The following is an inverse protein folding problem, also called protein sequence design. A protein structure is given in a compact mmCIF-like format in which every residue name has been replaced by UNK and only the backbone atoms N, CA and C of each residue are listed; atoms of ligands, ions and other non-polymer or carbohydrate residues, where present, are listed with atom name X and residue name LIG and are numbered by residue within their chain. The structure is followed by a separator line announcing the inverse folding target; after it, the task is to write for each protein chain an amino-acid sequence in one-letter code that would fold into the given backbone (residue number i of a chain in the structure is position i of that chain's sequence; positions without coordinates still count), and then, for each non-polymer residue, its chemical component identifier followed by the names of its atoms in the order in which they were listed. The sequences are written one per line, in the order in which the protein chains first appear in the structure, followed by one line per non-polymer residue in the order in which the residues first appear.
data_IF_803373968948
#
_entry.id   IF_803373968948
#
_cell.length_a   1.000
_cell.length_b   1.000
_cell.length_c   1.000
_cell.angle_alpha   90.00
_cell.angle_beta   90.00
_cell.angle_gamma   90.00
#
_symmetry.space_group_name_H-M   'P 1'
#
loop_
_entity.id
_entity.type
_entity.pdbx_description
1 polymer ?
#
# COMPACT_ATOMS: atom_id res chain seq x y z
N UNK A 1 -23.61 -49.79 27.23
CA UNK A 1 -22.32 -49.46 26.62
C UNK A 1 -20.98 -49.59 27.85
N UNK A 2 -20.25 -50.31 28.05
CA UNK A 2 -19.14 -50.84 29.14
C UNK A 2 -18.28 -49.67 29.17
N UNK A 3 -17.82 -49.23 30.76
CA UNK A 3 -17.23 -48.41 30.91
C UNK A 3 -15.55 -48.32 30.27
N UNK A 4 -15.45 -49.41 29.58
CA UNK A 4 -14.60 -50.17 29.07
C UNK A 4 -13.99 -49.15 28.09
N UNK A 5 -15.37 -48.80 27.03
CA UNK A 5 -15.40 -47.89 25.67
C UNK A 5 -14.61 -46.21 26.23
N UNK A 6 -15.62 -45.94 27.49
CA UNK A 6 -15.04 -44.38 27.42
C UNK A 6 -13.39 -44.51 28.10
N UNK A 7 -13.31 -45.36 28.79
CA UNK A 7 -11.62 -45.05 29.41
C UNK A 7 -10.57 -45.09 27.67
N UNK A 8 -11.16 -46.12 27.06
CA UNK A 8 -10.61 -45.88 25.50
C UNK A 8 -10.69 -44.67 24.94
N UNK A 9 -11.68 -43.88 25.07
CA UNK A 9 -11.96 -43.08 24.72
C UNK A 9 -11.42 -41.86 25.31
N UNK A 10 -10.77 -42.05 26.05
CA UNK A 10 -10.58 -40.96 26.97
C UNK A 10 -8.94 -40.95 27.21
N UNK A 11 -8.04 -42.24 26.78
CA UNK A 11 -7.01 -42.64 27.05
C UNK A 11 -6.42 -42.15 25.48
N UNK A 12 -7.32 -41.91 24.64
CA UNK A 12 -7.37 -41.71 22.97
C UNK A 12 -7.15 -40.26 22.86
N UNK A 13 -8.24 -39.47 23.60
CA UNK A 13 -7.84 -38.13 23.84
C UNK A 13 -6.75 -37.14 24.43
N UNK A 14 -6.42 -38.21 25.37
CA UNK A 14 -5.19 -37.79 26.36
C UNK A 14 -3.88 -38.15 25.32
N UNK A 15 -3.72 -39.09 24.60
CA UNK A 15 -2.61 -38.99 23.69
C UNK A 15 -2.62 -38.48 22.69
N UNK A 16 -3.81 -37.91 22.32
CA UNK A 16 -3.72 -36.89 20.92
C UNK A 16 -3.37 -35.74 21.29
N UNK A 17 -4.13 -35.47 23.21
CA UNK A 17 -3.73 -34.07 23.24
C UNK A 17 -1.93 -34.09 23.91
N UNK A 18 -1.11 -34.77 24.67
CA UNK A 18 0.01 -34.98 24.86
C UNK A 18 1.00 -34.64 23.45
N UNK A 19 0.19 -35.50 21.98
CA UNK A 19 1.22 -35.27 21.01
C UNK A 19 1.02 -33.84 20.54
N UNK A 20 0.22 -32.55 20.56
CA UNK A 20 -0.03 -31.98 20.49
C UNK A 20 0.54 -30.45 21.44
N UNK A 21 1.04 -30.91 22.67
CA UNK A 21 1.48 -30.17 23.92
C UNK A 21 3.02 -30.72 23.51
N UNK A 22 3.78 -31.26 22.81
CA UNK A 22 5.06 -32.14 22.90
C UNK A 22 5.57 -31.80 21.80
N UNK A 23 5.02 -30.77 20.52
CA UNK A 23 5.68 -30.09 19.33
C UNK A 23 5.85 -31.45 18.52
N UNK A 24 5.63 -32.30 18.13
CA UNK A 24 5.26 -33.38 17.64
C UNK A 24 5.09 -33.20 16.06
N UNK A 25 6.63 -33.23 15.10
CA UNK A 25 6.85 -32.91 14.03
C UNK A 25 5.36 -33.41 12.97
N UNK A 26 5.04 -34.33 13.60
CA UNK A 26 3.57 -34.96 12.53
C UNK A 26 2.04 -33.79 12.46
N UNK A 27 1.97 -33.01 13.74
CA UNK A 27 1.05 -31.83 13.35
C UNK A 27 1.37 -30.35 12.70
N UNK A 28 2.62 -30.20 11.89
CA UNK A 28 2.73 -29.39 11.36
C UNK A 28 2.48 -29.54 9.81
N UNK A 29 1.89 -31.17 9.53
CA UNK A 29 1.56 -31.10 8.20
C UNK A 29 0.20 -31.23 8.31
N UNK A 30 -0.65 -31.10 9.14
CA UNK A 30 -1.80 -30.99 9.33
C UNK A 30 -2.52 -29.57 9.24
N UNK A 31 -1.67 -28.37 9.99
CA UNK A 31 -2.42 -27.27 9.59
C UNK A 31 -2.39 -27.15 8.17
N UNK A 32 -1.37 -27.46 7.46
CA UNK A 32 -1.60 -26.84 6.16
C UNK A 32 -2.50 -27.18 5.16
N UNK A 33 -3.46 -28.49 5.71
CA UNK A 33 -4.52 -28.89 5.44
C UNK A 33 -5.97 -27.91 5.78
N UNK A 34 -5.56 -27.60 6.81
CA UNK A 34 -7.13 -26.87 7.52
C UNK A 34 -6.92 -25.38 6.99
N UNK A 35 -6.39 -24.93 6.04
CA UNK A 35 -5.98 -23.40 5.54
C UNK A 35 -6.18 -24.10 3.86
N UNK A 36 -6.38 -25.15 3.52
CA UNK A 36 -6.40 -25.70 1.82
C UNK A 36 -7.69 -25.64 1.73
N UNK A 37 -9.04 -25.66 2.30
CA UNK A 37 -9.97 -26.01 2.07
C UNK A 37 -11.48 -25.00 2.21
N UNK A 38 -10.19 -23.89 1.27
CA UNK A 38 -12.01 -23.04 1.05
C UNK A 38 -12.09 -23.02 -0.59
N UNK A 39 -12.93 -24.40 -0.86
CA UNK A 39 -13.44 -24.77 -1.54
C UNK A 39 -14.54 -23.75 -2.15
N UNK A 40 -14.36 -22.99 -2.91
CA UNK A 40 -15.69 -22.35 -3.50
C UNK A 40 -16.71 -23.88 -3.94
N UNK A 41 -18.06 -24.18 -3.46
CA UNK A 41 -19.36 -25.14 -3.71
C UNK A 41 -19.92 -24.29 -4.77
N UNK A 42 -19.00 -24.68 -6.31
CA UNK A 42 -19.81 -24.41 -7.97
C UNK A 42 -20.50 -25.88 -7.58
N UNK A 43 -21.62 -26.26 -7.84
CA UNK A 43 -22.55 -27.40 -8.00
C UNK A 43 -22.93 -27.19 -9.42
N UNK A 44 -22.50 -28.06 -10.47
CA UNK A 44 -22.99 -28.25 -11.60
C UNK A 44 -23.94 -29.36 -11.66
N UNK A 45 -25.05 -29.27 -11.86
CA UNK A 45 -26.01 -29.83 -11.91
C UNK A 45 -26.44 -30.79 -13.33
N UNK A 46 -26.10 -31.46 -14.16
CA UNK A 46 -26.03 -32.15 -15.18
C UNK A 46 -27.16 -31.29 -16.20
N UNK A 47 -26.73 -30.85 -17.49
CA UNK A 47 -27.96 -30.51 -18.40
C UNK A 47 -28.94 -30.09 -18.25
N UNK A 48 -29.07 -28.37 -17.81
CA UNK A 48 -30.59 -28.19 -18.62
C UNK A 48 -30.88 -27.20 -17.47
N UNK A 49 -30.77 -25.66 -17.29
CA UNK A 49 -31.43 -24.79 -17.27
C UNK A 49 -30.83 -24.81 -15.13
N UNK A 50 -30.44 -23.33 -14.85
CA UNK A 50 -30.45 -22.16 -13.78
C UNK A 50 -31.75 -22.61 -12.48
N UNK A 51 -32.07 -22.82 -11.55
CA UNK A 51 -32.89 -22.68 -10.53
C UNK A 51 -32.43 -22.15 -9.30
N UNK A 52 -33.17 -21.17 -9.41
CA UNK A 52 -33.05 -20.12 -7.36
C UNK A 52 -33.69 -20.98 -6.47
N UNK A 53 -33.10 -21.66 -5.77
CA UNK A 53 -33.25 -21.76 -4.38
C UNK A 53 -34.10 -20.37 -3.64
N UNK A 54 -35.10 -20.91 -2.94
CA UNK A 54 -35.57 -19.76 -1.50
C UNK A 54 -35.05 -19.87 -0.44
N UNK A 55 -34.19 -18.72 0.01
CA UNK A 55 -33.73 -18.42 1.54
C UNK A 55 -34.40 -18.66 2.46
N UNK A 56 -33.98 -20.03 3.16
CA UNK A 56 -35.14 -20.30 4.78
C UNK A 56 -34.11 -19.49 5.59
N UNK A 57 -34.89 -18.56 7.12
CA UNK A 57 -34.56 -18.12 7.51
C UNK A 57 -33.55 -18.74 8.71
N UNK A 58 -32.97 -19.77 9.00
CA UNK A 58 -32.96 -20.81 10.45
C UNK A 58 -31.64 -21.15 10.56
N UNK A 59 -30.55 -20.83 9.34
CA UNK A 59 -28.99 -20.95 9.94
C UNK A 59 -28.56 -19.66 11.04
N UNK A 60 -28.67 -19.28 11.46
CA UNK A 60 -28.52 -18.30 12.74
C UNK A 60 -27.60 -19.03 13.54
N UNK A 61 -27.46 -19.65 14.10
CA UNK A 61 -26.45 -20.76 15.47
C UNK A 61 -25.14 -20.81 15.21
N UNK A 62 -24.37 -21.40 13.84
CA UNK A 62 -23.48 -22.02 13.72
C UNK A 62 -22.18 -21.02 13.79
N UNK A 63 -22.76 -19.93 13.20
CA UNK A 63 -21.68 -18.33 13.27
C UNK A 63 -21.46 -18.26 14.56
N UNK A 64 -22.01 -17.81 15.71
CA UNK A 64 -21.99 -17.54 17.26
C UNK A 64 -21.31 -18.19 18.00
N UNK A 65 -21.50 -19.74 17.43
CA UNK A 65 -20.69 -20.73 18.45
C UNK A 65 -19.33 -20.70 17.96
N UNK A 66 -18.92 -20.80 16.48
CA UNK A 66 -17.64 -20.66 16.17
C UNK A 66 -16.98 -19.54 16.72
N UNK A 67 -17.45 -18.27 16.30
CA UNK A 67 -16.77 -17.23 16.59
C UNK A 67 -16.90 -17.26 18.17
N UNK A 68 -17.57 -17.65 19.41
CA UNK A 68 -17.40 -17.82 20.79
C UNK A 68 -15.61 -18.66 21.24
N UNK A 69 -16.23 -19.68 20.16
CA UNK A 69 -15.08 -20.68 20.37
C UNK A 69 -13.74 -20.12 19.98
N UNK A 70 -13.37 -19.57 18.69
CA UNK A 70 -12.00 -18.46 18.35
C UNK A 70 -11.91 -17.34 19.15
N UNK A 71 -12.59 -16.93 19.83
CA UNK A 71 -12.50 -15.76 21.23
C UNK A 71 -11.92 -17.01 22.09
N UNK A 72 -12.17 -17.49 22.33
CA UNK A 72 -11.95 -18.47 23.67
C UNK A 72 -10.63 -19.28 23.27
N UNK A 73 -10.39 -19.84 22.72
CA UNK A 73 -9.15 -19.98 22.10
C UNK A 73 -8.03 -19.25 21.92
N UNK A 74 -8.44 -18.37 21.71
CA UNK A 74 -7.25 -16.77 21.68
C UNK A 74 -6.56 -16.54 23.43
N UNK A 75 -8.28 -16.28 23.60
CA UNK A 75 -8.36 -15.91 25.49
C UNK A 75 -6.93 -16.88 26.02
N UNK A 76 -7.04 -18.32 25.72
CA UNK A 76 -6.26 -19.58 26.35
C UNK A 76 -4.66 -19.30 25.83
N UNK A 77 -4.26 -19.33 24.50
CA UNK A 77 -3.32 -18.94 23.93
C UNK A 77 -2.33 -17.98 24.33
N UNK A 78 -3.12 -16.89 25.00
CA UNK A 78 -2.03 -15.97 25.30
C UNK A 78 -1.66 -15.65 27.11
N UNK A 79 -2.16 -16.99 27.46
CA UNK A 79 -1.48 -17.24 29.23
C UNK A 79 -2.26 -16.58 30.23
N UNK A 80 -3.22 -15.50 30.00
CA UNK A 80 -3.06 -14.69 31.22
C UNK A 80 -4.20 -14.77 31.98
N UNK A 81 -5.27 -16.12 31.74
CA UNK A 81 -5.57 -16.39 32.84
C UNK A 81 -6.01 -18.34 33.34
N UNK A 82 -5.31 -18.33 34.89
CA UNK A 82 -6.24 -19.31 35.29
C UNK A 82 -7.80 -19.33 35.76
N UNK A 83 -7.86 -20.49 34.58
CA UNK A 83 -9.58 -20.55 35.00
C UNK A 83 -10.31 -20.45 36.36
N UNK A 84 -8.98 -20.93 37.28
CA UNK A 84 -9.60 -21.01 38.98
C UNK A 84 -9.39 -19.81 39.79
N UNK A 85 -8.48 -18.86 39.31
CA UNK A 85 -8.13 -17.76 39.88
C UNK A 85 -8.80 -16.13 39.39
N UNK A 86 -9.48 -16.60 38.72
CA UNK A 86 -10.79 -15.37 38.98
C UNK A 86 -11.80 -15.58 39.67
N UNK A 87 -11.53 -14.58 40.59
CA UNK A 87 -13.07 -14.07 41.44
C UNK A 87 -14.32 -13.98 40.21
N UNK A 88 -15.24 -13.84 40.71
CA UNK A 88 -16.83 -13.89 39.88
C UNK A 88 -16.47 -12.02 39.88
N UNK A 89 -15.46 -11.52 39.15
CA UNK A 89 -15.47 -10.83 38.36
C UNK A 89 -17.45 -10.23 37.68
N UNK A 90 -18.00 -9.59 37.53
CA UNK A 90 -19.26 -8.93 37.12
C UNK A 90 -19.11 -9.38 35.94
N UNK A 91 -20.19 -10.31 35.40
CA UNK A 91 -20.29 -10.23 33.84
C UNK A 91 -19.56 -9.15 33.34
N UNK A 92 -19.85 -7.89 33.20
CA UNK A 92 -19.75 -6.40 32.89
C UNK A 92 -18.51 -6.70 32.46
N UNK A 93 -17.67 -6.74 33.55
CA UNK A 93 -15.86 -6.69 33.31
C UNK A 93 -15.00 -7.81 32.77
N UNK A 94 -15.72 -8.99 32.84
CA UNK A 94 -15.52 -10.53 31.40
C UNK A 94 -15.73 -9.63 30.35
N UNK A 95 -16.55 -9.18 29.74
CA UNK A 95 -17.06 -8.78 28.96
C UNK A 95 -16.74 -7.35 28.39
N UNK A 96 -15.75 -6.18 28.82
CA UNK A 96 -15.62 -5.33 28.73
C UNK A 96 -13.85 -5.88 28.54
N UNK A 97 -13.19 -6.68 29.17
CA UNK A 97 -11.99 -7.18 28.80
C UNK A 97 -11.67 -8.19 27.82
N UNK A 98 -12.85 -9.14 27.76
CA UNK A 98 -12.57 -9.84 26.25
C UNK A 98 -13.08 -8.69 25.17
N UNK A 99 -13.72 -7.60 25.07
CA UNK A 99 -14.22 -6.81 24.16
C UNK A 99 -12.83 -5.47 24.12
N UNK A 100 -12.03 -5.79 24.86
CA UNK A 100 -10.65 -4.97 24.61
C UNK A 100 -9.42 -6.14 24.45
N UNK A 101 -9.52 -7.31 24.60
CA UNK A 101 -8.86 -8.28 23.65
C UNK A 101 -9.19 -8.76 22.65
N UNK A 102 -10.19 -8.44 22.57
CA UNK A 102 -10.99 -8.79 20.47
C UNK A 102 -10.45 -7.38 20.06
N UNK A 103 -10.70 -6.44 20.56
CA UNK A 103 -9.87 -5.12 19.70
C UNK A 103 -8.29 -5.42 19.19
N UNK A 104 -7.60 -5.90 20.14
CA UNK A 104 -6.35 -6.16 19.82
C UNK A 104 -6.15 -7.10 18.94
N UNK A 105 -6.83 -8.33 18.96
CA UNK A 105 -6.73 -9.33 17.75
C UNK A 105 -7.43 -9.33 16.68
N UNK A 106 -8.74 -8.41 16.74
CA UNK A 106 -9.63 -8.27 15.47
C UNK A 106 -8.98 -7.22 14.65
N UNK A 107 -8.00 -6.22 15.16
CA UNK A 107 -7.91 -5.73 13.96
C UNK A 107 -6.58 -6.12 12.47
N UNK A 108 -6.09 -7.55 12.73
CA UNK A 108 -5.36 -7.95 12.21
C UNK A 108 -6.34 -8.77 11.21
N UNK A 109 -7.14 -9.58 11.51
CA UNK A 109 -8.04 -10.18 10.19
C UNK A 109 -8.98 -9.88 9.91
N UNK A 110 -9.58 -8.50 9.96
CA UNK A 110 -10.92 -7.70 10.02
C UNK A 110 -10.67 -7.50 8.89
N UNK A 111 -9.17 -6.52 8.46
CA UNK A 111 -8.27 -5.75 7.65
C UNK A 111 -8.37 -6.46 6.40
N UNK A 112 -8.00 -8.24 6.35
CA UNK A 112 -7.79 -9.05 5.41
C UNK A 112 -9.00 -9.22 4.76
N UNK A 113 -10.01 -9.39 5.78
CA UNK A 113 -11.46 -9.65 4.99
C UNK A 113 -12.02 -8.22 4.22
N UNK A 114 -11.77 -6.97 4.78
CA UNK A 114 -11.89 -5.79 4.37
C UNK A 114 -11.64 -5.21 3.12
N UNK A 115 -9.82 -6.08 3.11
CA UNK A 115 -9.34 -6.07 1.61
C UNK A 115 -9.81 -6.95 0.20
N UNK A 116 -10.64 -7.88 0.83
CA UNK A 116 -11.03 -8.45 -0.61
C UNK A 116 -12.43 -7.87 -1.20
N UNK A 117 -12.99 -6.74 -0.33
CA UNK A 117 -14.08 -5.81 -0.98
C UNK A 117 -13.49 -4.44 -1.72
N UNK A 118 -11.96 -3.91 -1.26
CA UNK A 118 -12.04 -2.99 -1.72
C UNK A 118 -12.16 -3.19 -3.48
N UNK A 119 -12.96 -1.80 -3.89
CA UNK A 119 -13.80 -1.80 -5.05
C UNK A 119 -12.13 -1.27 -5.74
N UNK A 120 -11.61 -2.14 -6.75
CA UNK A 120 -10.53 -2.30 -7.56
C UNK A 120 -10.75 -1.46 -8.77
N UNK A 121 -9.74 -0.15 -8.41
CA UNK A 121 -10.00 1.01 -9.76
C UNK A 121 -8.56 1.02 -11.15
N UNK A 122 -8.74 0.34 -11.73
CA UNK A 122 -8.00 0.51 -12.90
C UNK A 122 -7.61 1.60 -13.92
N UNK A 123 -6.25 2.36 -13.97
CA UNK A 123 -5.60 3.04 -15.02
C UNK A 123 -4.99 2.62 -16.05
N UNK A 124 -5.08 3.23 -16.69
CA UNK A 124 -3.59 3.43 -18.01
C UNK A 124 -2.36 4.08 -17.85
N UNK A 125 -2.83 5.22 -17.46
CA UNK A 125 -1.52 5.91 -16.76
C UNK A 125 -0.91 6.27 -15.71
N UNK A 126 0.07 6.49 -15.16
CA UNK A 126 0.14 6.24 -13.67
C UNK A 126 1.24 8.08 -13.52
N UNK A 127 0.80 9.23 -13.11
CA UNK A 127 1.54 10.57 -13.17
C UNK A 127 1.94 10.59 -11.70
N UNK A 128 3.20 9.97 -11.32
CA UNK A 128 3.71 10.60 -9.97
C UNK A 128 4.52 11.69 -9.99
N UNK A 129 3.98 12.64 -8.92
CA UNK A 129 4.04 13.56 -8.69
C UNK A 129 5.20 14.49 -7.46
N UNK A 130 6.45 14.31 -7.71
CA UNK A 130 7.09 15.15 -6.67
C UNK A 130 7.30 14.48 -5.03
N UNK A 131 9.13 14.13 -4.83
CA UNK A 131 9.07 13.43 -3.92
C UNK A 131 8.98 11.87 -3.62
N UNK A 132 8.76 11.26 -5.10
CA UNK A 132 8.10 9.86 -5.20
C UNK A 132 8.88 8.69 -4.52
N UNK A 133 9.81 8.82 -4.17
CA UNK A 133 10.64 7.95 -4.78
C UNK A 133 10.43 6.60 -3.89
N UNK A 134 10.01 6.42 -2.44
CA UNK A 134 8.68 5.61 -1.76
C UNK A 134 7.47 5.48 -2.54
N UNK A 135 6.73 6.21 -3.33
CA UNK A 135 5.78 5.94 -4.14
C UNK A 135 6.23 4.97 -5.33
N UNK A 136 7.22 5.52 -5.93
CA UNK A 136 7.81 4.60 -6.83
C UNK A 136 7.99 3.08 -6.49
N UNK A 137 9.25 3.00 -5.14
CA UNK A 137 9.54 1.86 -5.03
C UNK A 137 8.18 0.77 -4.56
N UNK A 138 7.37 1.65 -4.07
CA UNK A 138 6.10 0.90 -3.25
C UNK A 138 5.22 0.08 -4.76
N UNK A 139 5.42 1.25 -5.54
CA UNK A 139 4.19 0.77 -7.18
C UNK A 139 5.14 -0.64 -7.76
N UNK A 140 6.44 0.00 -7.90
CA UNK A 140 7.32 -1.30 -7.91
C UNK A 140 7.25 -2.95 -7.87
N UNK A 141 7.45 -2.83 -6.68
CA UNK A 141 7.46 -3.62 -5.56
C UNK A 141 5.84 -4.48 -5.41
N UNK A 142 4.66 -3.69 -5.92
CA UNK A 142 4.11 -4.29 -5.77
C UNK A 142 3.11 -4.46 -6.93
N UNK A 143 3.48 -3.91 -8.49
CA UNK A 143 3.16 -3.61 -9.78
C UNK A 143 4.10 -5.08 -10.66
N UNK A 144 5.59 -5.08 -10.04
CA UNK A 144 6.73 -5.78 -11.24
C UNK A 144 6.83 -4.71 -12.35
N UNK A 145 6.37 -3.37 -12.33
CA UNK A 145 7.24 -2.71 -13.04
C UNK A 145 6.99 -0.95 -12.49
N UNK A 146 7.84 -0.09 -13.03
CA UNK A 146 7.51 1.48 -12.91
C UNK A 146 7.59 2.23 -14.36
N UNK A 147 6.74 3.08 -14.35
CA UNK A 147 6.30 3.83 -15.13
C UNK A 147 7.27 5.15 -15.21
N UNK A 148 7.85 5.67 -15.40
CA UNK A 148 8.72 6.70 -15.52
C UNK A 148 8.19 7.95 -16.63
N UNK A 149 7.76 8.77 -15.33
CA UNK A 149 7.19 10.59 -15.77
C UNK A 149 8.07 10.86 -15.22
N UNK A 150 7.98 12.34 -16.00
CA UNK A 150 8.99 13.78 -15.39
C UNK A 150 9.24 13.50 -13.47
N UNK A 151 8.14 13.74 -13.00
CA UNK A 151 8.19 13.60 -11.35
C UNK A 151 7.81 12.58 -10.82
N UNK A 152 8.56 11.71 -11.85
CA UNK A 152 9.19 10.48 -10.67
C UNK A 152 10.33 10.16 -10.48
N UNK A 153 11.14 11.20 -11.27
CA UNK A 153 12.48 11.22 -11.33
C UNK A 153 12.97 13.34 -11.33
N UNK A 154 12.19 13.96 -11.16
CA UNK A 154 12.17 15.29 -11.00
C UNK A 154 11.06 15.66 -9.71
N UNK A 155 11.90 16.36 -8.50
CA UNK A 155 11.03 17.38 -7.25
C UNK A 155 11.31 18.27 -6.91
N UNK A 156 10.30 19.44 -6.71
CA UNK A 156 10.28 20.55 -5.68
C UNK A 156 11.16 20.17 -4.45
N UNK A 157 11.08 21.22 -3.84
CA UNK A 157 11.40 21.19 -2.30
C UNK A 157 10.39 20.87 -1.21
N UNK A 158 9.49 21.41 -2.07
CA UNK A 158 7.87 21.40 -1.19
C UNK A 158 6.77 20.91 -2.04
N UNK A 159 5.29 21.17 -1.62
CA UNK A 159 4.30 21.51 -2.36
C UNK A 159 4.36 22.79 -3.57
N UNK A 160 4.36 23.74 -2.78
CA UNK A 160 4.52 24.81 -3.52
C UNK A 160 5.43 25.19 -4.74
N UNK A 161 6.57 24.89 -4.68
CA UNK A 161 8.16 24.68 -5.74
C UNK A 161 7.66 23.36 -6.90
N UNK A 162 6.94 22.06 -6.23
CA UNK A 162 5.78 21.54 -7.29
C UNK A 162 4.72 21.97 -7.96
N UNK A 163 4.25 22.59 -7.50
CA UNK A 163 3.29 23.20 -8.18
C UNK A 163 3.63 24.81 -9.31
N UNK A 164 4.38 25.19 -9.00
CA UNK A 164 5.71 25.91 -9.69
C UNK A 164 6.18 25.48 -10.96
N UNK A 165 6.83 24.81 -10.46
CA UNK A 165 7.36 23.24 -11.40
C UNK A 165 6.21 23.25 -12.70
N UNK A 166 4.75 22.89 -12.06
CA UNK A 166 4.02 22.14 -13.07
C UNK A 166 3.47 23.87 -13.93
N UNK A 167 3.48 25.00 -13.15
CA UNK A 167 3.13 26.10 -13.91
C UNK A 167 3.84 26.42 -15.14
N UNK A 168 5.15 26.10 -14.73
CA UNK A 168 6.37 26.55 -16.01
C UNK A 168 6.80 25.49 -16.11
N UNK A 169 5.77 24.34 -16.84
CA UNK A 169 6.31 22.63 -16.88
C UNK A 169 6.84 23.00 -18.32
N UNK A 170 6.62 23.76 -19.15
CA UNK A 170 7.16 24.13 -20.79
C UNK A 170 8.94 24.38 -21.17
N UNK A 171 9.05 25.05 -19.39
CA UNK A 171 10.32 25.58 -19.27
C UNK A 171 11.50 24.75 -18.69
N UNK A 172 10.87 24.04 -17.86
CA UNK A 172 11.35 22.92 -16.71
C UNK A 172 12.93 22.36 -17.61
N UNK A 173 14.33 22.63 -17.46
CA UNK A 173 15.35 22.34 -17.34
C UNK A 173 15.69 22.80 -18.86
N UNK A 174 15.02 23.71 -19.78
CA UNK A 174 15.70 24.28 -20.55
C UNK A 174 16.76 25.85 -20.27
N UNK A 175 16.67 26.01 -19.18
CA UNK A 175 17.36 27.62 -19.02
C UNK A 175 18.82 26.78 -18.25
N UNK A 176 19.42 27.65 -17.34
CA UNK A 176 20.44 27.50 -16.59
C UNK A 176 20.07 26.48 -15.82
N UNK A 177 21.26 25.56 -15.44
CA UNK A 177 21.20 24.55 -14.82
C UNK A 177 22.44 24.36 -13.71
N UNK A 178 22.23 24.45 -12.37
CA UNK A 178 23.29 24.14 -11.12
C UNK A 178 23.12 22.98 -10.56
N UNK A 179 24.26 22.89 -9.82
CA UNK A 179 24.15 21.58 -9.04
C UNK A 179 22.99 22.36 -7.89
N UNK A 180 22.20 21.27 -6.85
CA UNK A 180 21.34 21.81 -5.64
C UNK A 180 22.35 21.32 -4.84
N UNK A 181 22.72 22.84 -4.20
CA UNK A 181 22.84 22.79 -2.95
C UNK A 181 23.74 21.66 -2.15
N UNK A 182 24.80 21.51 -1.27
CA UNK A 182 24.71 19.98 -0.42
C UNK A 182 24.89 18.44 -1.89
N UNK A 183 25.01 18.73 -2.86
CA UNK A 183 24.18 17.43 -3.83
C UNK A 183 25.26 17.54 -4.75
N UNK A 184 25.95 16.67 -5.00
CA UNK A 184 26.96 16.37 -5.93
C UNK A 184 26.31 15.29 -7.72
N UNK A 185 25.09 14.94 -6.98
CA UNK A 185 24.01 14.03 -8.33
C UNK A 185 22.78 14.51 -8.63
N UNK A 186 22.46 16.02 -8.15
CA UNK A 186 21.02 16.87 -8.70
C UNK A 186 20.99 17.81 -9.00
N UNK A 187 21.12 18.02 -9.90
CA UNK A 187 20.80 19.19 -10.60
C UNK A 187 19.59 20.24 -10.11
N UNK A 188 19.72 21.47 -10.08
CA UNK A 188 18.46 22.15 -10.04
C UNK A 188 18.93 23.16 -11.12
N UNK A 189 17.10 23.25 -11.39
CA UNK A 189 16.80 24.43 -12.82
C UNK A 189 16.70 25.75 -12.04
N UNK A 190 17.42 26.52 -12.15
CA UNK A 190 17.37 27.96 -11.88
C UNK A 190 16.30 28.36 -11.58
N UNK A 191 15.72 28.23 -13.04
CA UNK A 191 14.03 29.37 -12.73
C UNK A 191 13.35 28.94 -12.11
N UNK A 192 13.27 27.65 -11.81
CA UNK A 192 11.82 27.05 -11.30
C UNK A 192 12.18 26.59 -9.75
N UNK A 193 13.42 26.27 -9.50
CA UNK A 193 13.86 25.38 -8.61
C UNK A 193 13.84 23.97 -8.25
N UNK A 194 13.17 23.37 -9.30
CA UNK A 194 13.11 22.02 -9.45
C UNK A 194 14.53 20.83 -10.09
N UNK A 195 14.08 20.01 -9.14
CA UNK A 195 15.44 19.52 -9.08
C UNK A 195 15.33 18.22 -9.92
N UNK A 196 16.38 17.29 -10.35
CA UNK A 196 16.73 16.31 -11.28
C UNK A 196 17.84 15.45 -10.72
N UNK A 197 17.92 14.04 -10.76
CA UNK A 197 18.99 13.44 -10.59
C UNK A 197 20.27 13.04 -12.06
N UNK A 198 20.94 13.61 -11.97
CA UNK A 198 21.75 12.78 -13.00
C UNK A 198 22.34 11.89 -13.10
N UNK A 199 22.16 11.12 -14.10
CA UNK A 199 22.37 9.85 -14.91
C UNK A 199 23.90 9.56 -13.53
N UNK A 200 24.76 10.43 -13.93
CA UNK A 200 26.09 9.67 -13.57
C UNK A 200 26.17 10.85 -12.06
N UNK A 201 27.10 10.15 -10.99
CA UNK A 201 27.98 11.25 -10.20
C UNK A 201 29.08 11.36 -10.76
N UNK A 202 29.77 12.61 -10.08
CA UNK A 202 31.33 12.31 -9.83
C UNK A 202 31.97 11.40 -9.58
N UNK A 203 33.11 10.73 -9.83
CA UNK A 203 33.95 9.96 -9.95
C UNK A 203 34.26 9.82 -8.11
N UNK A 204 34.74 8.82 -7.81
CA UNK A 204 35.67 8.87 -6.46
C UNK A 204 36.92 9.94 -5.83
N UNK A 205 37.54 9.97 -7.18
CA UNK A 205 38.44 10.48 -7.08
C UNK A 205 38.14 12.15 -7.37
N UNK A 206 37.31 12.46 -7.53
CA UNK A 206 36.65 13.80 -7.06
C UNK A 206 36.82 14.55 -8.69
N UNK A 207 37.22 13.67 -10.02
CA UNK A 207 37.45 14.27 -11.29
C UNK A 207 35.92 14.57 -11.94
N UNK A 208 35.81 15.98 -12.12
CA UNK A 208 34.63 16.68 -12.72
C UNK A 208 34.38 15.57 -13.61
N UNK A 209 33.02 15.32 -14.20
CA UNK A 209 32.26 14.43 -14.67
C UNK A 209 32.26 15.14 -15.77
N UNK A 210 32.36 15.30 -17.39
CA UNK A 210 32.55 16.46 -17.75
C UNK A 210 30.80 17.08 -17.86
N UNK A 211 30.93 18.55 -17.15
CA UNK A 211 29.39 18.96 -16.83
C UNK A 211 28.75 19.52 -17.71
N UNK A 212 28.88 20.31 -18.88
CA UNK A 212 27.93 19.98 -20.04
C UNK A 212 27.85 18.75 -20.76
N UNK A 213 28.89 17.95 -20.78
CA UNK A 213 27.99 16.72 -21.11
C UNK A 213 26.55 16.26 -20.28
N UNK A 214 26.98 16.73 -18.85
CA UNK A 214 26.03 15.80 -18.30
C UNK A 214 24.81 16.83 -17.95
N UNK A 215 25.00 18.37 -18.28
CA UNK A 215 23.54 19.14 -18.62
C UNK A 215 23.04 18.71 -19.97
N UNK A 216 23.76 18.77 -20.83
CA UNK A 216 23.23 18.37 -21.85
C UNK A 216 22.15 17.19 -22.19
N UNK A 217 22.76 15.71 -21.66
CA UNK A 217 22.12 14.25 -21.33
C UNK A 217 21.00 14.59 -20.20
N UNK A 218 20.99 15.52 -19.23
CA UNK A 218 19.51 15.91 -18.22
C UNK A 218 18.86 16.73 -19.35
N UNK A 219 18.88 17.68 -19.91
CA UNK A 219 18.32 18.67 -20.57
C UNK A 219 17.39 17.43 -21.72
N UNK A 220 18.05 16.58 -22.59
CA UNK A 220 17.23 15.63 -23.55
C UNK A 220 16.80 14.99 -22.86
N UNK A 221 17.14 13.85 -21.37
CA UNK A 221 16.17 13.06 -20.61
C UNK A 221 15.30 13.93 -20.64
N UNK A 222 15.35 15.09 -19.48
CA UNK A 222 14.28 16.35 -19.16
C UNK A 222 13.22 16.24 -20.19
N UNK A 223 13.33 16.74 -21.86
CA UNK A 223 12.53 17.48 -22.51
C UNK A 223 11.81 15.79 -23.22
N UNK A 224 12.27 14.62 -23.06
CA UNK A 224 11.30 13.40 -23.55
C UNK A 224 10.82 12.86 -22.65
N UNK A 225 10.70 13.46 -21.28
CA UNK A 225 10.12 12.81 -20.08
C UNK A 225 9.04 13.77 -20.22
N UNK A 226 9.03 15.25 -20.39
CA UNK A 226 8.07 15.76 -20.49
C UNK A 226 7.42 15.86 -21.41
N UNK A 227 7.44 15.58 -22.47
CA UNK A 227 6.82 14.94 -23.78
C UNK A 227 5.97 14.11 -23.26
N UNK A 228 6.41 12.92 -22.77
CA UNK A 228 5.99 11.73 -22.18
C UNK A 228 4.58 11.74 -21.45
N UNK A 229 4.65 12.95 -19.77
CA UNK A 229 3.91 13.36 -19.47
C UNK A 229 2.98 13.76 -20.04
N UNK A 230 2.98 15.36 -21.16
CA UNK A 230 1.74 15.30 -21.40
C UNK A 230 1.14 14.40 -22.42
N UNK A 231 1.91 13.43 -23.19
CA UNK A 231 0.88 12.10 -23.92
C UNK A 231 0.33 11.67 -23.23
N UNK A 232 0.85 11.13 -21.54
CA UNK A 232 -0.17 10.55 -20.93
C UNK A 232 -0.99 10.96 -20.18
N UNK A 233 -0.84 12.57 -19.77
CA UNK A 233 -1.96 13.43 -19.82
C UNK A 233 -3.10 13.81 -20.23
N UNK A 234 -2.75 13.53 -21.60
CA UNK A 234 -3.70 13.89 -22.74
C UNK A 234 -4.50 13.17 -23.00
N UNK A 235 -3.63 11.81 -22.77
CA UNK A 235 -4.55 10.42 -23.63
C UNK A 235 -6.04 10.39 -22.93
N UNK A 236 -6.84 9.83 -23.64
CA UNK A 236 -8.23 9.56 -23.15
C UNK A 236 -8.07 8.17 -22.59
N UNK A 237 -6.90 7.40 -22.12
CA UNK A 237 -7.05 6.44 -21.33
C UNK A 237 -7.09 6.78 -19.61
N UNK A 238 -7.68 5.89 -18.57
CA UNK A 238 -7.95 6.41 -17.01
C UNK A 238 -6.36 6.93 -16.49
N UNK A 239 -5.99 8.06 -16.37
CA UNK A 239 -4.88 8.64 -15.61
C UNK A 239 -5.08 8.81 -14.35
N UNK A 240 -4.09 8.08 -12.76
CA UNK A 240 -4.21 8.59 -12.11
C UNK A 240 -2.94 9.45 -11.90
N UNK A 241 -2.84 10.60 -11.11
CA UNK A 241 -1.99 11.35 -10.75
C UNK A 241 -1.97 11.13 -9.10
N UNK A 242 -0.48 10.86 -9.02
CA UNK A 242 0.01 10.18 -7.19
C UNK A 242 0.93 11.68 -6.76
N UNK A 243 0.54 11.81 -5.69
CA UNK A 243 1.43 12.72 -4.89
C UNK A 243 1.25 12.16 -3.36
N UNK A 244 3.07 12.24 -2.75
CA UNK A 244 2.81 11.82 -1.29
C UNK A 244 2.59 13.11 -0.89
N UNK A 245 2.38 13.79 0.40
CA UNK A 245 2.02 14.59 0.96
C UNK A 245 2.77 14.65 2.84
N UNK A 246 3.39 15.63 3.13
CA UNK A 246 3.93 15.25 4.34
C UNK A 246 3.32 16.99 5.12
N UNK A 247 3.07 16.76 5.69
CA UNK A 247 2.61 18.09 6.81
C UNK A 247 3.76 19.37 6.81
N UNK A 248 4.86 18.91 6.77
CA UNK A 248 6.05 19.62 6.80
C UNK A 248 6.03 20.14 5.55
N UNK A 249 6.29 19.45 4.39
CA UNK A 249 6.39 19.61 2.90
C UNK A 249 4.91 20.36 2.13
N UNK A 250 3.73 20.47 2.95
CA UNK A 250 2.71 20.48 2.35
C UNK A 250 1.51 21.07 3.96
N UNK A 251 1.88 22.18 4.54
CA UNK A 251 1.00 22.18 5.58
C UNK A 251 -0.30 23.13 5.48
N UNK A 252 -0.82 22.71 4.20
CA UNK A 252 -2.24 22.91 3.68
C UNK A 252 -2.63 21.95 2.59
N UNK A 253 -2.53 20.80 2.67
CA UNK A 253 -2.55 19.44 2.37
C UNK A 253 -3.65 19.55 1.39
N UNK A 254 -4.71 19.97 1.96
CA UNK A 254 -6.23 19.94 0.61
C UNK A 254 -5.94 20.93 -0.19
N UNK A 255 -5.53 22.13 0.07
CA UNK A 255 -5.36 23.12 -0.96
C UNK A 255 -4.20 23.14 -1.82
N UNK A 256 -3.33 22.34 -1.36
CA UNK A 256 -2.51 21.56 -2.21
C UNK A 256 -3.05 20.82 -3.26
N UNK A 257 -3.51 19.59 -2.86
CA UNK A 257 -4.17 18.58 -3.44
C UNK A 257 -5.00 18.96 -4.67
N UNK A 258 -5.83 20.13 -4.36
CA UNK A 258 -7.29 20.89 -5.39
C UNK A 258 -6.03 21.61 -6.65
N UNK A 259 -5.24 22.18 -5.80
CA UNK A 259 -4.35 23.44 -6.66
C UNK A 259 -3.50 22.39 -7.76
N UNK A 260 -3.11 21.13 -7.22
CA UNK A 260 -2.46 20.43 -8.22
C UNK A 260 -3.38 19.52 -9.34
N UNK A 261 -4.99 19.18 -8.82
CA UNK A 261 -5.51 18.83 -9.85
C UNK A 261 -6.34 19.56 -10.94
N UNK A 262 -6.34 20.90 -10.15
CA UNK A 262 -6.58 22.36 -11.04
C UNK A 262 -5.45 22.23 -12.13
N UNK A 263 -4.49 22.19 -11.78
CA UNK A 263 -2.58 22.26 -12.92
C UNK A 263 -3.05 21.37 -13.48
N UNK A 264 -3.55 19.84 -13.30
CA UNK A 264 -3.15 19.09 -14.21
C UNK A 264 -4.28 18.77 -14.93
N UNK A 265 -5.33 19.85 -14.76
CA UNK A 265 -6.88 19.74 -15.68
C UNK A 265 -6.35 20.73 -16.86
N UNK A 266 -5.97 21.98 -16.22
CA UNK A 266 -5.56 23.42 -16.87
C UNK A 266 -4.02 22.56 -17.75
N UNK A 267 -3.58 22.05 -18.07
CA UNK A 267 -2.28 21.12 -18.73
C UNK A 267 -3.01 20.55 -19.80
N UNK A 268 -4.47 20.51 -19.84
CA UNK A 268 -5.28 19.05 -20.69
C UNK A 268 -5.78 17.86 -20.13
N UNK A 269 -5.78 17.58 -18.86
CA UNK A 269 -5.81 16.32 -18.16
C UNK A 269 -7.20 16.13 -17.45
N UNK A 270 -8.12 15.30 -19.09
CA UNK A 270 -9.37 14.93 -19.34
C UNK A 270 -9.91 13.78 -18.42
N UNK A 271 -9.15 12.15 -18.96
CA UNK A 271 -9.70 11.49 -17.66
C UNK A 271 -8.59 11.46 -16.83
N UNK A 272 -8.49 12.11 -15.63
CA UNK A 272 -7.83 12.35 -14.35
C UNK A 272 -8.11 12.35 -13.31
N UNK A 273 -8.02 11.25 -12.01
CA UNK A 273 -7.96 11.73 -11.15
C UNK A 273 -6.70 11.96 -10.43
N UNK A 274 -7.07 12.28 -9.12
CA UNK A 274 -5.95 12.64 -8.15
C UNK A 274 -5.89 11.51 -6.81
N UNK A 275 -4.74 10.51 -6.47
CA UNK A 275 -4.67 10.45 -5.67
C UNK A 275 -3.60 10.76 -4.74
N UNK A 276 -3.82 11.61 -3.35
CA UNK A 276 -3.23 11.70 -2.20
C UNK A 276 -2.85 10.50 -1.42
N UNK A 277 -1.50 10.48 -0.67
CA UNK A 277 -1.05 9.67 0.17
C UNK A 277 -0.43 10.63 0.97
N UNK A 278 -1.10 10.25 2.47
CA UNK A 278 -0.43 10.80 3.54
C UNK A 278 -0.29 10.30 4.63
N UNK A 279 0.80 10.41 5.98
CA UNK A 279 0.65 9.88 6.80
C UNK A 279 -0.64 9.93 7.84
N UNK A 280 -1.16 9.04 8.83
CA UNK A 280 -1.81 8.94 9.05
C UNK A 280 -2.35 10.29 9.94
N UNK A 281 -1.34 10.44 10.81
CA UNK A 281 -1.19 11.70 11.74
C UNK A 281 -1.64 13.10 11.10
N UNK A 282 -1.00 12.83 9.42
CA UNK A 282 -1.39 14.39 9.22
C UNK A 282 -2.61 14.11 8.44
N UNK A 283 -3.66 13.11 8.33
CA UNK A 283 -4.45 13.17 7.81
C UNK A 283 -5.98 14.26 8.38
N UNK A 284 -5.60 14.57 9.53
CA UNK A 284 -6.38 15.46 10.00
C UNK A 284 -6.56 16.98 9.06
N UNK A 285 -5.72 16.89 8.23
CA UNK A 285 -5.33 18.46 7.30
C UNK A 285 -6.40 17.99 5.68
N UNK A 286 -6.70 17.09 5.65
CA UNK A 286 -7.72 16.71 5.00
C UNK A 286 -9.37 16.43 5.04
N UNK A 287 -9.95 16.84 4.38
CA UNK A 287 -11.61 16.49 4.53
C UNK A 287 -11.90 15.07 4.73
N UNK A 288 -12.66 14.19 5.49
CA UNK A 288 -12.99 12.69 5.33
C UNK A 288 -13.35 12.25 4.26
N UNK A 289 -14.14 13.21 3.51
CA UNK A 289 -14.44 12.42 1.78
C UNK A 289 -14.22 13.54 0.93
N UNK A 290 -13.64 13.59 -0.39
CA UNK A 290 -13.43 14.38 -1.12
C UNK A 290 -14.12 14.28 -2.61
N UNK A 291 -14.60 14.72 -3.45
CA UNK A 291 -15.55 14.71 -4.60
C UNK A 291 -14.25 14.49 -5.58
N UNK A 292 -12.97 15.48 -5.50
CA UNK A 292 -12.21 15.36 -6.35
C UNK A 292 -11.31 14.81 -6.67
N UNK A 293 -10.61 13.71 -4.90
CA UNK A 293 -9.37 13.12 -4.98
C UNK A 293 -10.10 12.17 -4.17
N UNK A 294 -8.87 11.04 -4.41
CA UNK A 294 -8.70 9.82 -3.29
C UNK A 294 -7.67 10.72 -2.17
N UNK A 295 -8.02 10.61 -0.77
CA UNK A 295 -6.97 10.28 -0.32
C UNK A 295 -6.76 8.99 0.66
N UNK A 296 -5.90 8.27 1.09
CA UNK A 296 -5.28 7.53 1.57
C UNK A 296 -3.98 7.37 2.09
N UNK A 297 -3.45 6.72 3.39
CA UNK A 297 -2.94 7.19 4.76
C UNK A 297 -2.38 5.43 4.64
N UNK A 298 -1.37 5.91 4.82
CA UNK A 298 -0.06 4.97 5.69
C UNK A 298 0.30 5.47 6.98
N UNK A 299 0.57 4.20 7.98
CA UNK A 299 1.38 4.60 9.35
C UNK A 299 2.32 5.66 9.19
N UNK A 300 3.23 4.87 8.47
CA UNK A 300 4.51 5.92 8.25
C UNK A 300 5.44 5.91 7.18
N UNK A 301 5.64 6.61 6.64
CA UNK A 301 6.70 6.66 6.08
C UNK A 301 8.08 6.36 5.70
N UNK A 302 8.59 5.63 4.65
CA UNK A 302 10.57 5.24 4.97
C UNK A 302 11.50 6.95 5.18
N UNK A 303 12.02 7.34 5.85
CA UNK A 303 13.01 8.25 5.42
C UNK A 303 13.71 8.25 3.76
N UNK A 304 14.16 9.36 3.39
CA UNK A 304 14.34 9.45 2.11
C UNK A 304 15.37 8.66 1.69
N UNK A 305 16.41 8.59 2.67
CA UNK A 305 17.62 7.92 2.48
C UNK A 305 17.49 6.67 2.65
N UNK A 306 16.36 5.85 2.77
CA UNK A 306 15.96 4.23 3.44
C UNK A 306 14.92 4.00 2.51
N UNK A 307 14.35 4.67 1.18
CA UNK A 307 13.23 4.45 0.70
C UNK A 307 13.08 2.85 0.60
N UNK A 308 14.22 1.52 -0.20
CA UNK A 308 14.19 0.74 -0.09
C UNK A 308 13.92 -0.31 1.21
N UNK A 309 13.99 0.06 2.23
CA UNK A 309 14.49 -0.99 3.31
C UNK A 309 12.88 -0.74 3.92
N UNK A 310 12.47 -2.51 3.69
CA UNK A 310 11.09 -2.56 3.96
C UNK A 310 10.44 -2.91 5.05
N UNK A 311 11.77 -2.63 6.68
CA UNK A 311 10.73 -3.17 7.73
C UNK A 311 10.57 -1.43 8.04
N UNK A 312 11.06 -0.66 7.77
CA UNK A 312 10.85 0.75 8.27
C UNK A 312 9.19 1.56 8.08
N UNK A 313 9.04 1.36 6.50
CA UNK A 313 7.56 1.71 6.02
C UNK A 313 6.33 1.41 6.54
N UNK A 314 5.48 1.57 6.12
CA UNK A 314 4.14 0.73 6.12
C UNK A 314 3.53 0.56 4.98
N UNK A 315 4.46 -1.35 4.85
CA UNK A 315 4.68 -2.20 3.72
C UNK A 315 3.14 -2.77 3.32
N UNK A 316 2.72 -3.07 4.72
CA UNK A 316 0.93 -3.44 4.48
C UNK A 316 0.10 -2.19 3.66
N UNK A 317 -0.19 -1.20 4.36
CA UNK A 317 -0.81 -0.06 3.86
C UNK A 317 -0.46 0.44 2.73
N UNK A 318 1.06 0.41 2.24
CA UNK A 318 1.45 0.79 0.62
C UNK A 318 0.29 -0.03 -0.47
N UNK A 319 0.66 -1.55 0.25
CA UNK A 319 -0.13 -2.86 -0.77
C UNK A 319 -1.27 -2.75 -0.92
N UNK A 320 -1.78 -2.44 -0.33
CA UNK A 320 -3.26 -2.38 0.14
C UNK A 320 -3.58 -1.01 -0.76
N UNK A 321 -2.79 0.12 -0.57
CA UNK A 321 -3.57 1.51 -1.84
C UNK A 321 -3.37 0.86 -2.99
N UNK A 322 -1.54 0.35 -3.17
CA UNK A 322 -2.01 -0.35 -4.95
C UNK A 322 -2.39 -1.50 -4.93
N UNK A 323 -3.00 -2.06 -4.06
CA UNK A 323 -4.16 -3.34 -4.91
C UNK A 323 -5.20 -2.39 -5.14
N UNK A 324 -6.05 -1.78 -4.64
CA UNK A 324 -7.20 -0.73 -4.93
C UNK A 324 -7.12 -0.16 -6.03
N UNK A 325 -5.71 0.96 -6.36
CA UNK A 325 -4.88 1.93 -7.56
C UNK A 325 -4.24 0.86 -8.56
N UNK A 326 -5.00 0.13 -9.26
CA UNK A 326 -3.97 -0.83 -10.19
C UNK A 326 -4.15 -0.67 -11.16
N UNK A 327 -2.93 -1.02 -12.36
CA UNK A 327 -2.41 -0.43 -13.30
C UNK A 327 -3.33 -1.29 -14.17
N UNK A 328 -4.28 -0.98 -15.38
CA UNK A 328 -4.47 -1.50 -16.31
C UNK A 328 -3.96 -2.56 -17.38
N UNK A 329 -2.65 -1.99 -17.69
CA UNK A 329 -1.69 -2.55 -18.19
C UNK A 329 -0.22 -3.30 -17.51
N UNK A 330 -0.08 -4.18 -17.73
CA UNK A 330 1.37 -4.35 -16.88
C UNK A 330 2.41 -4.39 -17.51
N UNK A 331 3.47 -3.63 -17.68
CA UNK A 331 4.59 -3.62 -18.63
C UNK A 331 5.23 -4.72 -18.18
N UNK A 332 6.08 -5.63 -19.52
CA UNK A 332 6.95 -6.07 -18.81
C UNK A 332 8.46 -4.92 -18.57
N UNK A 333 9.27 -5.82 -17.55
CA UNK A 333 10.23 -4.99 -16.98
C UNK A 333 11.49 -5.79 -17.54
N UNK A 334 12.05 -4.79 -18.87
CA UNK A 334 12.93 -5.08 -19.25
C UNK A 334 14.61 -4.39 -18.73
N UNK A 335 14.44 -4.47 -17.84
CA UNK A 335 15.72 -3.24 -17.10
C UNK A 335 15.66 -3.63 -15.49
N UNK A 336 16.66 -3.82 -15.08
CA UNK A 336 17.26 -4.31 -13.69
C UNK A 336 17.09 -2.73 -13.14
N UNK A 337 16.37 -2.71 -12.30
CA UNK A 337 16.80 -1.13 -10.98
C UNK A 337 17.85 -1.10 -10.64
N UNK A 338 18.63 -0.13 -9.73
CA UNK A 338 19.76 -0.09 -9.24
C UNK A 338 19.06 -0.75 -7.46
N UNK A 339 17.84 -0.91 -7.10
CA UNK A 339 16.73 -2.00 -6.04
C UNK A 339 17.09 -3.03 -6.15
N UNK A 340 17.63 -3.33 -7.55
CA UNK A 340 17.37 -5.05 -7.19
C UNK A 340 18.56 -6.14 -7.23
N UNK A 341 19.87 -4.73 -6.21
CA UNK A 341 20.81 -5.75 -6.12
C UNK A 341 21.16 -6.43 -5.09
#
# INVERSE_FOLDING_TARGET
MSDKAEERREAKERAEWNAIVSGDECFRKSNVRLFGSIRLLRFKAGKGNWTELPFHKSETPIWKFRIRRAIWAVVRQNGELDPRQVPLASERDVFVRAKLALRRVVQAPFLFVAGLFLKRRRYGHFLLLGWNCEVAYRFLKTNGFLDSTFFAWAGGLDCDGMLNGLRHFDELFTGELAFAPGSQGIFQDVATGVRMHARYAPSADGTPPDFEAMKSELRSRAAHLREKFYRQLRDDEPTLAVVKMRQEDCPRGDYHAHRFLERLREMGGRNLQLLVICQKADAVHFPAEHPDYFLRTVSRYNPDWQVATEQIGDRFGWTMIWKEFAPLHVMKQNKKYKFDR
#
